data_IF_368887589979
#
_entry.id   IF_368887589979
#
_cell.length_a   1.000
_cell.length_b   1.000
_cell.length_c   1.000
_cell.angle_alpha   90.00
_cell.angle_beta   90.00
_cell.angle_gamma   90.00
#
_symmetry.space_group_name_H-M   'P 1'
#
loop_
_entity.id
_entity.type
_entity.pdbx_description
1 polymer ?
#
# COMPACT_ATOMS: atom_id res chain seq x y z
N UNK A 1 27.32 16.98 11.37
CA UNK A 1 26.29 16.14 10.38
C UNK A 1 25.40 17.18 9.67
N UNK A 2 25.38 17.19 8.01
CA UNK A 2 24.44 17.86 7.14
C UNK A 2 23.56 17.01 7.49
N UNK A 3 22.19 17.47 6.74
CA UNK A 3 20.99 17.16 5.89
C UNK A 3 21.55 16.60 4.81
N UNK A 4 22.13 16.78 3.82
CA UNK A 4 22.98 16.29 2.57
C UNK A 4 23.56 14.45 2.84
N UNK A 5 24.08 14.46 4.18
CA UNK A 5 23.92 13.42 4.58
C UNK A 5 23.17 12.46 4.81
N UNK A 6 22.12 12.73 5.39
CA UNK A 6 20.90 12.02 5.73
C UNK A 6 20.40 11.37 4.09
N UNK A 7 20.02 12.50 3.17
CA UNK A 7 19.63 12.40 2.37
C UNK A 7 20.55 11.22 1.25
N UNK A 8 22.07 11.41 1.10
CA UNK A 8 22.53 10.85 0.75
C UNK A 8 22.61 9.22 1.39
N UNK A 9 22.52 8.89 2.33
CA UNK A 9 22.76 7.82 3.35
C UNK A 9 21.11 7.03 2.90
N UNK A 10 20.19 7.77 2.89
CA UNK A 10 18.74 6.90 2.45
C UNK A 10 18.48 6.62 1.00
N UNK A 11 19.11 7.26 0.26
CA UNK A 11 19.61 7.41 -1.33
C UNK A 11 20.29 6.16 -1.56
N UNK A 12 21.34 5.47 -0.73
CA UNK A 12 22.10 4.10 -1.07
C UNK A 12 21.55 3.92 -0.88
N UNK A 13 20.68 3.78 0.48
CA UNK A 13 19.99 2.51 0.96
C UNK A 13 18.40 2.07 0.09
N UNK A 14 18.12 2.91 -0.34
CA UNK A 14 16.77 2.70 -1.30
C UNK A 14 17.43 2.39 -2.87
N UNK A 15 18.31 2.65 -2.95
CA UNK A 15 18.65 2.40 -4.52
C UNK A 15 19.68 1.15 -4.64
N UNK A 16 20.58 0.75 -3.58
CA UNK A 16 21.75 -0.34 -3.42
C UNK A 16 22.71 0.16 -4.11
N UNK A 17 22.96 1.38 -4.95
CA UNK A 17 24.03 1.96 -5.50
C UNK A 17 24.24 3.22 -5.13
N UNK A 18 26.23 3.41 -5.18
CA UNK A 18 25.88 4.78 -5.28
C UNK A 18 26.38 5.72 -6.78
N UNK A 19 26.50 4.85 -7.42
CA UNK A 19 26.09 5.49 -8.83
C UNK A 19 24.58 6.18 -8.83
N UNK A 20 23.71 5.50 -8.65
CA UNK A 20 21.98 5.60 -8.82
C UNK A 20 21.39 6.53 -7.67
N UNK A 21 22.29 6.52 -6.48
CA UNK A 21 21.93 7.69 -5.71
C UNK A 21 22.40 9.05 -5.65
N UNK A 22 23.88 9.09 -6.02
CA UNK A 22 24.31 10.29 -7.35
C UNK A 22 23.10 10.66 -8.18
N UNK A 23 22.90 9.76 -9.10
CA UNK A 23 21.89 10.62 -10.17
C UNK A 23 21.06 11.09 -9.32
N UNK A 24 20.11 10.24 -8.90
CA UNK A 24 18.89 11.07 -8.14
C UNK A 24 18.83 12.02 -6.62
N UNK A 25 20.23 12.52 -6.56
CA UNK A 25 20.72 13.45 -5.66
C UNK A 25 20.99 14.88 -6.70
N UNK A 26 21.59 14.37 -8.12
CA UNK A 26 22.01 15.51 -9.17
C UNK A 26 23.36 15.62 -8.38
N UNK A 27 24.41 14.96 -7.81
CA UNK A 27 25.39 15.19 -6.88
C UNK A 27 26.75 14.32 -7.59
N UNK A 28 27.82 14.28 -7.72
CA UNK A 28 28.83 13.35 -7.81
C UNK A 28 29.20 11.99 -7.02
N UNK A 29 29.54 10.59 -7.71
CA UNK A 29 29.72 10.05 -7.46
C UNK A 29 30.91 9.88 -5.67
N UNK A 30 31.85 10.46 -6.31
CA UNK A 30 32.74 10.90 -4.90
C UNK A 30 32.12 11.86 -3.96
N UNK A 31 31.31 13.16 -4.31
CA UNK A 31 30.34 14.16 -3.18
C UNK A 31 29.58 12.82 -2.22
N UNK A 32 29.28 11.80 -3.07
CA UNK A 32 28.21 10.52 -2.28
C UNK A 32 28.98 9.81 -1.63
N UNK A 33 29.66 9.94 -1.59
CA UNK A 33 31.05 8.98 -0.72
C UNK A 33 31.62 9.58 -0.23
N UNK A 34 32.22 10.11 -0.02
CA UNK A 34 32.54 11.54 0.79
C UNK A 34 31.56 11.92 2.09
N UNK A 35 30.24 12.05 1.38
CA UNK A 35 29.17 12.76 2.30
C UNK A 35 28.92 11.36 3.70
N UNK A 36 28.56 10.21 2.92
CA UNK A 36 28.30 9.17 3.62
C UNK A 36 29.71 8.59 4.80
N UNK A 37 30.65 8.82 3.73
CA UNK A 37 32.21 8.47 4.70
C UNK A 37 32.05 9.21 6.24
N UNK A 38 31.99 10.70 5.85
CA UNK A 38 32.01 11.68 6.69
C UNK A 38 30.60 11.15 8.03
N UNK A 39 29.49 11.16 7.48
CA UNK A 39 28.55 10.65 8.49
C UNK A 39 28.97 9.20 8.89
N UNK A 40 29.43 8.13 8.47
CA UNK A 40 30.04 6.91 9.40
C UNK A 40 30.95 7.05 10.31
N UNK A 41 31.63 8.18 9.77
CA UNK A 41 33.03 8.73 10.96
C UNK A 41 32.66 9.36 12.27
N UNK A 42 31.64 10.19 11.97
CA UNK A 42 30.88 10.74 13.02
C UNK A 42 30.00 10.02 14.08
N UNK A 43 28.91 9.44 13.46
CA UNK A 43 28.64 7.55 13.85
C UNK A 43 30.26 6.84 15.03
N UNK A 44 30.55 6.91 14.42
CA UNK A 44 31.81 5.72 15.17
C UNK A 44 32.17 4.36 14.17
N UNK A 45 30.88 4.10 13.70
CA UNK A 45 30.62 2.54 12.66
C UNK A 45 29.89 3.12 11.30
N UNK A 46 30.03 1.93 10.36
CA UNK A 46 29.74 2.25 8.81
C UNK A 46 27.95 1.31 9.13
N UNK A 47 27.53 2.27 8.76
CA UNK A 47 26.43 2.26 7.88
C UNK A 47 25.92 1.11 6.97
N UNK A 48 26.60 1.28 5.63
CA UNK A 48 26.75 0.16 4.41
C UNK A 48 27.59 -0.52 4.25
N UNK A 49 27.45 -1.71 3.96
CA UNK A 49 28.67 -2.73 3.38
C UNK A 49 28.76 -2.96 1.87
N UNK A 50 29.68 -2.75 1.11
CA UNK A 50 29.92 -3.31 -0.66
C UNK A 50 30.20 -4.90 -0.04
N UNK A 51 29.12 -5.57 -0.71
CA UNK A 51 29.41 -7.00 -1.51
C UNK A 51 29.11 -7.49 -2.85
N UNK A 52 29.22 -8.80 -3.53
CA UNK A 52 29.19 -8.89 -4.78
C UNK A 52 27.96 -8.64 -5.31
N UNK A 53 27.04 -8.69 -4.18
CA UNK A 53 25.73 -8.13 -4.94
C UNK A 53 25.25 -6.77 -4.75
N UNK A 54 26.16 -5.65 -4.67
CA UNK A 54 25.73 -4.58 -4.46
C UNK A 54 25.79 -4.03 -3.19
N UNK A 55 25.45 -2.79 -2.63
CA UNK A 55 25.06 -2.48 -1.17
C UNK A 55 24.53 -2.79 -0.24
N UNK A 56 24.72 -3.23 1.08
CA UNK A 56 23.35 -3.58 1.75
C UNK A 56 23.76 -2.82 2.93
N UNK A 57 22.82 -2.81 4.13
CA UNK A 57 23.09 -1.82 4.90
C UNK A 57 23.19 -2.98 6.31
N UNK A 58 24.21 -2.49 7.30
CA UNK A 58 24.41 -2.98 8.00
C UNK A 58 23.44 -3.05 8.79
N UNK A 59 23.91 -4.06 10.66
CA UNK A 59 22.42 -3.93 11.68
C UNK A 59 22.71 -2.54 12.10
N UNK A 60 23.69 -1.68 11.75
CA UNK A 60 23.67 -0.69 12.25
C UNK A 60 22.60 0.28 11.89
N UNK A 61 23.14 0.51 10.45
CA UNK A 61 22.20 1.08 9.24
C UNK A 61 20.62 0.50 9.03
N UNK A 62 20.75 -0.80 9.62
CA UNK A 62 19.04 -0.67 9.81
C UNK A 62 18.45 -0.30 10.51
N UNK A 63 18.74 -0.24 11.90
CA UNK A 63 18.40 0.55 12.79
C UNK A 63 18.37 1.58 12.76
N UNK A 64 19.25 2.44 12.46
CA UNK A 64 19.21 4.06 12.01
C UNK A 64 18.51 4.85 10.81
N UNK A 65 17.50 3.59 9.74
CA UNK A 65 17.63 4.08 8.93
C UNK A 65 16.04 4.95 9.56
N UNK A 66 15.49 4.59 9.80
CA UNK A 66 13.57 4.77 10.30
C UNK A 66 13.87 6.07 10.60
N UNK A 67 14.99 6.57 11.97
CA UNK A 67 14.59 7.51 12.69
C UNK A 67 15.96 8.60 11.19
N UNK A 68 16.63 8.37 10.88
CA UNK A 68 17.32 9.00 9.68
C UNK A 68 16.06 9.56 8.40
N UNK A 69 15.32 8.97 8.70
CA UNK A 69 13.95 9.43 7.66
C UNK A 69 12.73 10.19 8.33
N UNK A 70 12.50 9.88 9.63
CA UNK A 70 11.95 10.69 10.15
C UNK A 70 12.63 12.13 10.39
N UNK A 71 13.75 12.82 10.80
CA UNK A 71 14.32 13.78 10.21
C UNK A 71 14.42 14.26 9.23
N UNK A 72 14.61 13.31 8.50
CA UNK A 72 13.92 14.06 6.85
C UNK A 72 12.67 14.74 6.80
N UNK A 73 11.75 14.00 7.21
CA UNK A 73 10.37 13.96 7.47
C UNK A 73 9.78 15.63 8.15
N UNK A 74 10.66 15.64 9.57
CA UNK A 74 10.31 16.30 9.99
C UNK A 74 11.23 17.42 9.69
N UNK A 75 12.49 17.95 8.46
CA UNK A 75 12.76 18.44 7.83
C UNK A 75 11.90 19.35 6.88
N UNK A 76 11.18 18.56 6.25
CA UNK A 76 10.35 18.60 4.86
C UNK A 76 8.63 19.33 5.49
N UNK A 77 8.35 18.81 6.91
CA UNK A 77 7.86 19.49 7.30
C UNK A 77 7.40 20.78 7.92
N UNK A 78 9.03 21.48 8.30
CA UNK A 78 9.40 22.68 8.85
C UNK A 78 9.15 23.67 7.61
N UNK A 79 9.95 23.13 6.37
CA UNK A 79 10.03 23.57 5.60
C UNK A 79 8.98 24.20 4.60
N UNK A 80 7.83 23.05 4.97
CA UNK A 80 5.94 23.18 4.09
C UNK A 80 5.63 24.11 5.18
N UNK A 81 5.87 24.22 6.51
CA UNK A 81 5.01 25.09 7.20
C UNK A 81 5.44 26.38 7.27
N UNK A 82 7.27 26.74 6.83
CA UNK A 82 7.79 27.88 6.08
C UNK A 82 6.96 28.71 5.02
N UNK A 83 6.54 27.84 4.03
CA UNK A 83 5.89 28.23 3.08
C UNK A 83 4.56 28.56 2.76
N UNK A 84 3.83 27.56 3.98
CA UNK A 84 2.52 28.00 4.13
C UNK A 84 2.17 29.21 4.54
N UNK A 85 3.11 29.69 5.33
CA UNK A 85 3.09 31.26 6.04
C UNK A 85 3.26 32.33 5.13
N UNK A 86 3.80 31.91 4.06
CA UNK A 86 4.11 32.95 2.99
C UNK A 86 2.91 32.44 1.54
N UNK A 87 1.85 31.77 1.84
CA UNK A 87 0.67 31.65 1.13
C UNK A 87 0.87 30.83 -0.38
N UNK A 88 2.34 29.19 0.09
CA UNK A 88 2.58 28.87 -0.84
C UNK A 88 2.25 27.49 -0.50
N UNK A 89 1.15 26.64 -1.28
CA UNK A 89 1.20 24.94 -0.89
C UNK A 89 1.98 24.54 -1.91
N UNK A 90 2.96 23.86 -1.05
CA UNK A 90 4.27 23.10 -1.77
C UNK A 90 4.54 22.31 -1.23
N UNK A 91 4.93 20.94 -1.38
CA UNK A 91 5.91 20.31 -0.66
C UNK A 91 5.60 18.78 -1.43
N UNK A 92 5.50 17.16 -0.70
CA UNK A 92 5.70 16.05 -1.38
C UNK A 92 4.81 15.53 0.00
N UNK A 93 4.19 14.26 -0.72
CA UNK A 93 3.02 13.45 0.00
C UNK A 93 3.65 11.90 -0.67
N UNK A 94 4.10 11.02 0.51
CA UNK A 94 4.29 9.62 -0.37
C UNK A 94 2.95 9.05 0.47
N UNK A 95 2.75 8.14 -0.39
CA UNK A 95 1.45 7.20 -0.42
C UNK A 95 2.09 5.57 -0.81
N UNK A 96 1.92 4.41 0.58
CA UNK A 96 1.92 3.02 0.45
C UNK A 96 0.08 2.63 -0.05
N UNK A 97 0.17 1.88 -0.87
CA UNK A 97 -1.08 1.19 -1.61
C UNK A 97 -1.46 -0.04 -1.88
N UNK A 98 -2.12 -1.06 -1.47
CA UNK A 98 -2.23 -1.88 -2.22
C UNK A 98 -3.50 -2.06 -3.19
N UNK A 99 -2.77 -3.29 -3.99
CA UNK A 99 -3.06 -3.52 -5.71
C UNK A 99 -4.64 -2.58 -5.77
N UNK A 100 -5.63 -3.30 -5.21
CA UNK A 100 -7.31 -2.98 -5.34
C UNK A 100 -7.46 -1.38 -5.14
N UNK A 101 -6.76 -0.65 -4.30
CA UNK A 101 -6.32 0.45 -3.90
C UNK A 101 -5.91 1.12 -5.03
N UNK A 102 -4.69 1.09 -5.52
CA UNK A 102 -3.95 1.50 -6.08
C UNK A 102 -4.37 1.97 -7.63
N UNK A 103 -5.23 0.38 -7.88
CA UNK A 103 -6.40 0.93 -9.08
C UNK A 103 -7.58 1.23 -9.46
N UNK A 104 -8.36 1.16 -8.13
CA UNK A 104 -10.02 1.87 -8.20
C UNK A 104 -9.97 3.23 -7.58
N UNK A 105 -9.12 3.90 -6.39
CA UNK A 105 -8.94 4.50 -6.02
C UNK A 105 -7.73 5.89 -6.19
N UNK A 106 -6.55 5.71 -6.39
CA UNK A 106 -5.47 6.72 -6.28
C UNK A 106 -5.45 7.24 -7.61
N UNK A 107 -5.91 6.49 -8.76
CA UNK A 107 -5.64 7.76 -9.84
C UNK A 107 -6.70 8.61 -9.91
N UNK A 108 -7.88 8.69 -9.50
CA UNK A 108 -8.82 9.58 -9.18
C UNK A 108 -8.72 10.81 -7.91
N UNK A 109 -8.23 9.77 -6.88
CA UNK A 109 -7.59 10.42 -5.85
C UNK A 109 -6.27 11.96 -6.15
N UNK A 110 -5.99 11.23 -6.57
CA UNK A 110 -4.10 12.33 -7.38
C UNK A 110 -4.75 13.28 -8.30
N UNK A 111 -5.54 13.09 -9.46
CA UNK A 111 -6.07 13.80 -10.33
C UNK A 111 -6.60 14.84 -9.43
N UNK A 112 -7.50 14.43 -8.75
CA UNK A 112 -8.37 15.65 -7.90
C UNK A 112 -7.93 16.40 -7.27
N UNK A 113 -6.38 15.48 -6.91
CA UNK A 113 -5.51 16.32 -5.32
C UNK A 113 -5.22 17.53 -6.57
N UNK A 114 -4.02 17.03 -7.27
CA UNK A 114 -3.47 18.14 -8.03
C UNK A 114 -4.12 19.06 -9.12
N UNK A 115 -5.46 19.00 -8.91
CA UNK A 115 -6.20 19.94 -9.65
C UNK A 115 -6.22 21.22 -8.40
N UNK A 116 -6.58 20.74 -7.29
CA UNK A 116 -6.66 21.55 -6.30
C UNK A 116 -4.93 22.13 -5.39
N UNK A 117 -4.27 21.11 -5.82
CA UNK A 117 -2.86 21.65 -4.85
C UNK A 117 -1.58 21.24 -6.02
N UNK A 118 -1.39 22.09 -7.17
CA UNK A 118 -0.62 21.54 -8.30
C UNK A 118 1.15 21.48 -7.97
N UNK A 119 0.62 22.18 -6.98
CA UNK A 119 2.76 22.69 -6.05
C UNK A 119 3.12 21.40 -5.24
N UNK A 120 2.08 20.59 -4.91
CA UNK A 120 2.53 19.16 -4.07
C UNK A 120 2.68 17.96 -4.70
N UNK A 121 3.94 17.81 -5.16
CA UNK A 121 4.36 16.07 -5.24
C UNK A 121 4.10 15.10 -5.01
N UNK A 122 2.58 14.12 -5.40
CA UNK A 122 2.79 12.68 -4.73
C UNK A 122 3.40 11.58 -5.01
N UNK A 123 4.36 10.67 -4.45
CA UNK A 123 4.34 9.60 -4.62
C UNK A 123 3.94 8.40 -4.36
N UNK A 124 3.91 7.68 -4.97
CA UNK A 124 2.99 5.96 -4.67
C UNK A 124 4.02 4.94 -4.39
N UNK A 125 3.90 4.07 -3.48
CA UNK A 125 4.57 2.75 -3.44
C UNK A 125 3.29 1.77 -3.33
N UNK A 126 3.66 0.59 -3.98
CA UNK A 126 2.81 -0.53 -4.53
C UNK A 126 3.57 -1.39 -3.90
N UNK A 127 2.66 -2.14 -2.85
CA UNK A 127 2.68 -3.72 -1.73
C UNK A 127 1.97 -4.29 -1.23
N UNK A 128 2.26 -5.10 -0.36
CA UNK A 128 1.17 -6.32 0.18
C UNK A 128 0.76 -5.04 1.76
N UNK A 129 0.01 -5.09 2.48
CA UNK A 129 -1.07 -5.36 3.67
C UNK A 129 0.48 -4.94 4.39
N UNK A 130 1.28 -5.24 4.35
CA UNK A 130 2.45 -5.82 5.65
C UNK A 130 3.29 -4.89 5.19
N UNK A 131 3.47 -4.99 3.91
CA UNK A 131 4.65 -4.06 3.06
C UNK A 131 4.13 -2.27 3.44
N UNK A 132 3.08 -1.91 3.01
CA UNK A 132 2.68 -0.29 3.31
C UNK A 132 2.76 -0.38 5.16
N UNK A 133 2.36 -1.28 5.76
CA UNK A 133 2.16 -1.30 7.35
C UNK A 133 3.96 -0.90 7.87
N UNK A 134 4.69 -1.43 7.50
CA UNK A 134 6.30 -1.41 7.61
C UNK A 134 6.50 -0.01 7.04
N UNK A 135 6.35 0.46 5.71
CA UNK A 135 6.79 1.49 4.95
C UNK A 135 6.83 2.53 6.07
N UNK A 136 4.95 2.78 6.99
CA UNK A 136 4.36 3.90 7.35
C UNK A 136 5.40 3.67 8.94
N UNK A 137 5.59 2.79 9.74
CA UNK A 137 6.07 2.37 10.59
C UNK A 137 8.07 2.64 10.34
N UNK A 138 8.41 3.05 9.33
CA UNK A 138 9.62 2.94 8.95
C UNK A 138 9.86 4.27 8.22
N UNK A 139 9.39 4.97 8.04
CA UNK A 139 9.03 6.44 7.74
C UNK A 139 9.09 7.02 6.24
N UNK A 140 8.52 5.65 5.44
CA UNK A 140 9.40 4.98 4.01
C UNK A 140 8.15 6.36 3.32
N UNK A 141 6.66 6.11 3.74
CA UNK A 141 5.25 6.90 3.18
C UNK A 141 4.81 7.62 4.37
N UNK A 142 4.43 8.47 3.88
CA UNK A 142 3.75 9.60 5.02
C UNK A 142 2.18 9.06 5.28
N UNK A 143 1.43 8.46 4.39
CA UNK A 143 -0.25 7.91 4.71
C UNK A 143 0.11 6.43 3.77
N UNK A 144 -0.71 5.28 4.64
CA UNK A 144 -0.89 4.23 3.57
C UNK A 144 -2.20 3.91 4.01
N UNK A 145 -2.58 2.98 3.03
CA UNK A 145 -3.81 2.21 3.05
C UNK A 145 -3.79 0.97 3.85
N UNK A 146 -4.34 0.37 4.66
CA UNK A 146 -3.95 -1.07 5.32
C UNK A 146 -5.71 -1.68 5.79
N UNK A 147 -5.30 -2.83 6.03
CA UNK A 147 -6.88 -3.33 6.61
C UNK A 147 -6.90 -3.45 7.96
N UNK A 148 -8.00 -3.69 8.74
CA UNK A 148 -8.01 -3.87 9.85
C UNK A 148 -7.74 -5.61 10.50
N UNK A 149 -7.24 -5.66 11.35
CA UNK A 149 -6.56 -5.06 12.38
C UNK A 149 -5.25 -4.50 11.61
N UNK A 150 -5.13 -3.22 12.51
CA UNK A 150 -3.62 -2.39 12.21
C UNK A 150 -2.39 -2.76 13.70
N UNK A 151 -1.27 -2.86 12.10
CA UNK A 151 0.16 -3.17 13.61
C UNK A 151 -0.36 -2.30 15.00
N UNK A 152 0.30 -1.89 16.17
CA UNK A 152 0.26 -1.30 16.84
C UNK A 152 1.16 -0.31 16.81
N UNK A 153 0.77 0.96 17.29
CA UNK A 153 1.50 2.19 16.97
C UNK A 153 0.78 2.90 15.87
N UNK A 154 -0.20 2.72 15.20
CA UNK A 154 -0.44 3.49 13.95
C UNK A 154 -1.93 4.18 14.28
N UNK A 155 -1.61 5.39 13.88
CA UNK A 155 -3.15 5.98 13.70
C UNK A 155 -3.67 5.74 12.53
N UNK A 156 -4.91 5.14 12.93
CA UNK A 156 -6.04 4.96 11.61
C UNK A 156 -7.45 5.42 11.45
N UNK A 157 -7.43 5.72 10.24
CA UNK A 157 -8.86 6.70 9.99
C UNK A 157 -9.64 4.90 8.70
N UNK A 158 -10.69 4.71 9.23
CA UNK A 158 -11.44 3.77 8.52
C UNK A 158 -12.61 4.42 7.48
N UNK A 159 -12.00 4.08 6.16
CA UNK A 159 -12.64 4.15 4.93
C UNK A 159 -13.68 3.92 4.43
N UNK A 160 -13.99 2.76 4.55
CA UNK A 160 -14.54 1.74 3.68
C UNK A 160 -14.33 0.11 4.55
N UNK A 161 -15.60 -0.35 4.31
CA UNK A 161 -16.25 -1.68 4.62
C UNK A 161 -15.92 -2.30 3.31
N UNK A 162 -15.21 -2.97 2.66
CA UNK A 162 -15.00 -3.70 1.49
C UNK A 162 -15.35 -4.77 0.94
N UNK A 163 -16.85 -5.37 0.55
CA UNK A 163 -17.29 -6.57 0.94
C UNK A 163 -16.59 -7.64 -0.23
N UNK A 164 -16.96 -8.69 0.41
CA UNK A 164 -15.77 -10.07 0.10
C UNK A 164 -16.92 -10.67 -1.01
N UNK A 165 -16.52 -11.46 -2.27
CA UNK A 165 -17.13 -12.10 -3.33
C UNK A 165 -16.68 -13.22 -3.77
N UNK A 166 -17.38 -14.54 -4.08
CA UNK A 166 -16.78 -15.16 -4.99
C UNK A 166 -16.69 -15.16 -6.09
N UNK A 167 -16.00 -14.99 -7.00
CA UNK A 167 -15.62 -15.54 -8.67
C UNK A 167 -15.70 -16.88 -9.06
N UNK A 168 -16.22 -17.40 -9.72
CA UNK A 168 -16.50 -18.37 -10.57
C UNK A 168 -16.45 -18.67 -12.50
N UNK A 169 -16.00 -19.70 -12.95
CA UNK A 169 -15.92 -19.59 -14.12
C UNK A 169 -17.48 -19.46 -14.98
N UNK A 170 -17.75 -19.03 -16.49
CA UNK A 170 -18.84 -18.95 -17.07
C UNK A 170 -19.43 -20.26 -16.67
N UNK A 171 -21.13 -20.03 -16.58
CA UNK A 171 -21.55 -22.07 -16.48
C UNK A 171 -21.62 -22.36 -15.21
N UNK A 172 -20.65 -21.73 -14.08
CA UNK A 172 -21.16 -22.03 -12.94
C UNK A 172 -22.01 -21.73 -12.26
N UNK A 173 -22.81 -22.66 -11.13
CA UNK A 173 -24.09 -22.65 -10.45
C UNK A 173 -23.61 -22.90 -8.85
N UNK A 174 -23.87 -22.16 -8.43
CA UNK A 174 -23.94 -22.39 -6.37
C UNK A 174 -25.23 -22.46 -6.36
N UNK A 175 -25.15 -23.90 -5.05
CA UNK A 175 -26.28 -25.15 -4.88
C UNK A 175 -27.58 -24.13 -4.33
N UNK A 176 -27.00 -22.86 -3.63
CA UNK A 176 -28.05 -22.29 -3.43
C UNK A 176 -28.71 -21.55 -4.45
N UNK A 177 -27.82 -21.62 -6.20
CA UNK A 177 -28.38 -20.73 -6.90
C UNK A 177 -28.18 -19.14 -6.86
N UNK A 178 -28.08 -18.27 -6.15
CA UNK A 178 -27.68 -16.98 -5.67
C UNK A 178 -26.28 -16.63 -5.08
N UNK A 179 -25.63 -17.75 -3.94
CA UNK A 179 -25.23 -17.30 -3.43
C UNK A 179 -23.78 -18.78 -2.99
N UNK A 180 -22.39 -18.09 -2.83
CA UNK A 180 -21.90 -19.60 -2.20
C UNK A 180 -21.10 -19.10 -0.72
N UNK A 181 -21.52 -20.59 -0.84
CA UNK A 181 -21.76 -20.46 1.27
C UNK A 181 -20.08 -20.97 1.18
N UNK A 182 -19.81 -20.64 2.78
CA UNK A 182 -18.44 -20.68 3.03
C UNK A 182 -18.04 -22.48 3.42
N UNK A 183 -19.12 -23.27 3.39
CA UNK A 183 -18.58 -24.79 3.39
C UNK A 183 -18.46 -24.97 2.37
N UNK A 184 -19.14 -24.78 0.75
CA UNK A 184 -19.22 -24.93 -0.54
C UNK A 184 -17.90 -24.71 -0.82
N UNK A 185 -17.28 -23.50 -0.36
CA UNK A 185 -15.68 -23.57 -0.87
C UNK A 185 -14.97 -24.87 -0.69
N UNK A 186 -15.13 -25.95 0.29
CA UNK A 186 -14.51 -27.13 0.54
C UNK A 186 -14.82 -28.56 -0.77
N UNK A 187 -15.72 -27.68 -1.26
CA UNK A 187 -16.24 -28.77 -2.23
C UNK A 187 -15.56 -28.42 -4.04
N UNK A 188 -15.04 -27.37 -4.13
CA UNK A 188 -14.22 -26.63 -4.82
C UNK A 188 -12.84 -26.89 -4.54
N UNK A 189 -12.15 -26.66 -6.08
CA UNK A 189 -10.37 -26.32 -6.22
C UNK A 189 -10.61 -24.69 -6.11
N UNK A 190 -9.98 -24.02 -4.52
CA UNK A 190 -10.04 -22.54 -4.67
C UNK A 190 -8.63 -22.29 -5.64
N UNK A 191 -9.20 -21.22 -5.74
CA UNK A 191 -7.34 -19.84 -6.44
C UNK A 191 -7.43 -19.19 -5.40
N UNK A 192 -5.95 -19.00 -4.64
CA UNK A 192 -6.09 -18.69 -3.31
C UNK A 192 -4.98 -17.09 -3.59
N UNK A 193 -4.78 -16.30 -3.57
CA UNK A 193 -3.82 -15.57 -3.09
C UNK A 193 -2.46 -15.83 -2.33
N UNK A 194 -1.29 -15.44 -2.90
CA UNK A 194 -0.01 -15.82 -2.31
C UNK A 194 -0.05 -15.13 -0.77
N UNK A 195 0.56 -15.93 -0.25
CA UNK A 195 1.28 -15.33 0.76
C UNK A 195 1.39 -13.69 1.05
N UNK A 196 1.09 -13.35 2.20
CA UNK A 196 0.99 -11.68 2.44
C UNK A 196 0.03 -10.78 1.66
N UNK A 197 -0.33 -11.60 0.54
CA UNK A 197 -1.71 -11.14 -0.06
C UNK A 197 -2.62 -11.48 -0.07
N UNK A 198 -3.97 -11.39 0.51
CA UNK A 198 -5.12 -11.72 0.64
C UNK A 198 -5.51 -12.40 1.36
N UNK A 199 -5.20 -11.83 2.68
CA UNK A 199 -5.07 -12.58 4.31
C UNK A 199 -6.65 -12.66 4.65
N UNK A 200 -7.33 -11.95 3.99
CA UNK A 200 -8.87 -12.25 3.90
C UNK A 200 -9.63 -13.66 3.74
N UNK A 201 -9.22 -14.34 2.84
CA UNK A 201 -9.65 -15.38 2.40
C UNK A 201 -8.76 -16.68 3.25
N UNK A 202 -7.54 -16.55 3.46
CA UNK A 202 -7.50 -17.37 5.19
C UNK A 202 -8.10 -17.50 6.22
N UNK A 203 -8.78 -15.79 6.68
CA UNK A 203 -9.06 -15.72 7.99
C UNK A 203 -10.53 -16.02 7.87
N UNK A 204 -11.17 -16.06 6.59
CA UNK A 204 -12.75 -16.61 6.03
C UNK A 204 -12.49 -18.31 6.51
N UNK A 205 -11.29 -18.87 5.45
CA UNK A 205 -11.35 -20.34 6.10
C UNK A 205 -10.95 -20.86 7.41
N UNK A 206 -10.03 -19.98 8.21
CA UNK A 206 -10.20 -20.54 9.52
C UNK A 206 -11.12 -20.26 10.27
N UNK A 207 -12.00 -19.11 10.36
CA UNK A 207 -12.89 -18.36 10.71
C UNK A 207 -14.26 -19.39 10.82
N UNK A 208 -14.41 -20.12 9.98
CA UNK A 208 -15.25 -21.01 9.46
C UNK A 208 -14.94 -22.97 9.45
N UNK A 209 -13.56 -22.63 9.75
CA UNK A 209 -12.83 -23.56 10.21
C UNK A 209 -12.91 -24.85 8.89
N UNK A 210 -12.86 -24.43 7.68
CA UNK A 210 -12.81 -24.64 6.06
C UNK A 210 -11.51 -25.70 6.02
N UNK A 211 -10.88 -26.61 5.60
CA UNK A 211 -10.02 -26.97 4.55
C UNK A 211 -10.24 -27.02 3.00
N UNK A 212 -9.65 -26.27 2.43
CA UNK A 212 -9.19 -26.29 0.31
C UNK A 212 -9.02 -26.42 -0.15
N UNK A 213 -8.94 -27.55 -1.32
CA UNK A 213 -8.01 -28.03 -2.19
C UNK A 213 -7.79 -26.79 -2.96
N UNK A 214 -6.46 -26.33 -3.20
CA UNK A 214 -5.96 -25.46 -3.46
C UNK A 214 -4.60 -25.89 -4.56
N UNK A 215 -4.74 -25.59 -6.16
CA UNK A 215 -4.14 -25.96 -7.13
C UNK A 215 -3.11 -24.68 -7.48
N UNK A 216 -3.74 -23.04 -7.09
CA UNK A 216 -2.65 -22.46 -7.33
C UNK A 216 -2.88 -21.56 -6.76
N UNK A 217 -1.70 -20.51 -6.34
CA UNK A 217 -1.51 -19.48 -5.90
C UNK A 217 -0.90 -18.08 -6.57
N UNK A 218 -1.62 -17.16 -6.44
CA UNK A 218 -1.00 -15.80 -7.60
C UNK A 218 -1.28 -14.45 -5.94
N UNK A 219 0.07 -13.84 -6.96
CA UNK A 219 -0.20 -12.39 -5.94
C UNK A 219 -0.87 -11.05 -6.30
N UNK A 220 -0.87 -11.61 -7.93
CA UNK A 220 -1.76 -10.50 -8.71
C UNK A 220 -3.55 -10.78 -8.81
N UNK A 221 -4.02 -9.62 -8.86
CA UNK A 221 -5.84 -9.75 -8.99
C UNK A 221 -6.08 -10.27 -10.23
N UNK A 222 -5.76 -10.04 -11.02
CA UNK A 222 -5.87 -10.02 -12.29
C UNK A 222 -5.09 -11.72 -12.52
N UNK A 223 -4.03 -12.18 -12.36
CA UNK A 223 -3.74 -13.46 -12.37
C UNK A 223 -4.74 -14.11 -11.91
N UNK A 224 -5.29 -13.90 -10.64
CA UNK A 224 -6.30 -15.22 -9.76
C UNK A 224 -7.43 -15.04 -11.06
N UNK A 225 -8.07 -14.17 -11.02
CA UNK A 225 -9.27 -13.49 -12.37
C UNK A 225 -9.41 -14.81 -13.11
N UNK A 226 -7.78 -14.59 -13.95
CA UNK A 226 -7.55 -15.05 -15.67
C UNK A 226 -7.21 -16.55 -15.48
N UNK A 227 -6.98 -17.57 -13.97
CA UNK A 227 -7.03 -18.72 -13.00
C UNK A 227 -8.72 -19.14 -13.34
N UNK A 228 -9.12 -18.57 -12.34
CA UNK A 228 -10.54 -18.49 -12.28
C UNK A 228 -11.46 -18.67 -13.51
N UNK A 229 -11.12 -17.58 -14.79
CA UNK A 229 -12.08 -17.68 -16.32
C UNK A 229 -11.63 -18.81 -16.78
N UNK A 230 -10.33 -19.23 -17.29
CA UNK A 230 -10.04 -20.77 -17.35
C UNK A 230 -10.65 -22.33 -16.85
N UNK A 231 -11.42 -21.87 -15.65
CA UNK A 231 -12.02 -22.75 -15.31
C UNK A 231 -11.43 -23.57 -14.30
N UNK A 232 -10.00 -23.32 -13.62
CA UNK A 232 -9.33 -23.93 -12.98
C UNK A 232 -9.19 -23.74 -10.90
N UNK A 233 -10.79 -23.09 -11.17
CA UNK A 233 -10.92 -22.97 -9.26
C UNK A 233 -12.19 -22.09 -9.44
N UNK A 234 -12.80 -21.59 -8.16
CA UNK A 234 -13.12 -20.32 -7.68
C UNK A 234 -12.07 -19.51 -6.49
N UNK A 235 -13.23 -18.40 -6.67
CA UNK A 235 -12.50 -17.58 -5.38
C UNK A 235 -12.49 -16.60 -4.74
N UNK A 236 -12.35 -16.03 -3.63
CA UNK A 236 -12.83 -15.33 -2.92
C UNK A 236 -11.98 -13.87 -3.05
N UNK A 237 -12.67 -12.56 -3.52
CA UNK A 237 -11.97 -11.25 -4.14
C UNK A 237 -13.10 -10.58 -3.28
N UNK A 238 -11.96 -9.14 -2.92
CA UNK A 238 -12.84 -7.70 -2.50
C UNK A 238 -13.54 -7.35 -3.69
N UNK A 239 -14.71 -6.71 -3.11
CA UNK A 239 -15.78 -6.22 -4.88
C UNK A 239 -14.28 -5.07 -5.23
N UNK A 240 -13.62 -4.08 -4.42
CA UNK A 240 -12.98 -2.98 -5.01
C UNK A 240 -12.05 -3.76 -6.29
N UNK A 241 -11.22 -5.27 -5.81
CA UNK A 241 -10.12 -5.84 -7.06
C UNK A 241 -11.32 -5.75 -8.10
N UNK A 242 -12.40 -5.91 -7.64
CA UNK A 242 -13.29 -6.58 -9.48
C UNK A 242 -14.16 -5.13 -9.93
N UNK A 243 -14.14 -4.25 -9.59
CA UNK A 243 -14.27 -3.07 -9.93
C UNK A 243 -14.30 -2.43 -11.68
N UNK A 244 -12.99 -2.40 -11.35
CA UNK A 244 -12.32 -2.35 -13.15
C UNK A 244 -11.51 -3.72 -13.95
N UNK A 245 -11.90 -4.77 -13.48
CA UNK A 245 -12.14 -6.07 -14.68
C UNK A 245 -13.46 -6.13 -15.11
N UNK A 246 -13.13 -6.55 -16.66
CA UNK A 246 -13.72 -7.18 -17.47
C UNK A 246 -13.50 -8.22 -18.12
N UNK A 247 -14.01 -9.46 -18.09
CA UNK A 247 -13.78 -10.66 -17.86
C UNK A 247 -14.77 -11.92 -17.57
N UNK A 248 -14.64 -12.73 -18.65
CA UNK A 248 -15.80 -13.74 -18.54
C UNK A 248 -16.00 -14.21 -17.36
N UNK A 249 -16.00 -14.21 -16.09
CA UNK A 249 -15.96 -14.67 -14.64
C UNK A 249 -17.62 -14.47 -13.80
N UNK A 250 -18.18 -15.48 -13.84
CA UNK A 250 -19.52 -14.65 -12.48
C UNK A 250 -19.24 -14.39 -11.31
N UNK A 251 -19.83 -13.24 -10.99
CA UNK A 251 -19.55 -13.06 -9.49
C UNK A 251 -20.73 -13.14 -8.56
N UNK A 252 -20.70 -13.68 -7.10
CA UNK A 252 -21.76 -14.24 -6.34
C UNK A 252 -21.54 -13.82 -4.90
N UNK A 253 -22.64 -13.27 -4.76
CA UNK A 253 -22.35 -12.96 -2.87
C UNK A 253 -21.55 -14.01 -2.16
N UNK A 254 -21.29 -13.69 -0.95
CA UNK A 254 -20.35 -15.21 -0.17
C UNK A 254 -21.17 -14.91 0.98
N UNK A 255 -21.56 -16.08 1.65
CA UNK A 255 -22.05 -15.93 2.74
C UNK A 255 -21.91 -17.18 3.77
N UNK A 256 -21.65 -16.63 4.83
CA UNK A 256 -22.21 -15.21 5.60
C UNK A 256 -21.35 -14.76 5.06
N UNK A 257 -22.15 -13.09 4.95
CA UNK A 257 -21.40 -11.98 4.15
C UNK A 257 -20.08 -11.66 5.30
N UNK A 258 -18.89 -11.40 4.75
CA UNK A 258 -17.74 -11.31 5.12
C UNK A 258 -17.46 -9.82 4.51
N UNK A 259 -16.72 -8.95 5.07
CA UNK A 259 -15.87 -7.85 4.40
C UNK A 259 -14.65 -7.70 4.95
N UNK A 260 -13.42 -7.02 4.73
CA UNK A 260 -12.68 -6.34 4.94
C UNK A 260 -12.57 -4.67 5.60
N UNK A 261 -12.14 -4.07 5.64
CA UNK A 261 -11.95 -2.63 6.71
C UNK A 261 -10.83 -1.93 5.83
N UNK A 262 -11.24 -1.53 5.20
CA UNK A 262 -9.73 -0.62 4.33
C UNK A 262 -9.28 0.48 5.54
N UNK A 263 -8.68 1.17 5.95
CA UNK A 263 -7.95 1.80 6.68
C UNK A 263 -7.39 3.22 6.16
N UNK A 264 -6.75 4.28 6.03
CA UNK A 264 -5.86 5.10 6.06
C UNK A 264 -4.96 5.29 7.18
N UNK A 265 -3.71 5.14 7.02
CA UNK A 265 -2.77 4.86 8.38
C UNK A 265 -1.96 5.67 8.34
N UNK A 266 -1.46 6.40 9.17
CA UNK A 266 0.15 7.18 9.27
C UNK A 266 0.61 6.84 11.06
N UNK A 267 1.64 7.11 11.05
CA UNK A 267 2.26 7.18 12.80
C UNK A 267 1.77 8.14 13.38
N UNK A 268 1.34 9.25 13.40
CA UNK A 268 0.65 9.95 14.07
C UNK A 268 -0.01 11.34 13.02
N UNK A 269 -1.59 11.29 13.36
CA UNK A 269 -2.25 12.21 11.83
C UNK A 269 -1.87 13.51 12.60
N UNK A 270 -1.85 14.20 14.18
CA UNK A 270 -1.28 15.37 14.39
C UNK A 270 0.02 15.39 13.97
N UNK A 271 0.62 14.75 13.84
CA UNK A 271 2.47 15.29 12.94
C UNK A 271 2.55 15.61 11.74
N UNK A 272 1.45 14.60 11.25
CA UNK A 272 1.72 15.10 9.51
C UNK A 272 2.47 16.61 9.36
N UNK A 273 2.48 16.69 8.11
CA UNK A 273 3.40 17.70 7.80
C UNK A 273 2.02 17.92 6.90
N UNK A 274 2.04 19.88 6.31
CA UNK A 274 1.11 20.22 5.82
C UNK A 274 -0.01 19.53 4.29
N UNK A 275 1.11 19.28 3.71
CA UNK A 275 0.68 18.38 2.85
C UNK A 275 0.21 17.40 2.88
N UNK A 276 0.18 16.55 3.23
CA UNK A 276 -0.04 15.00 4.07
C UNK A 276 -0.98 15.16 5.08
N UNK A 277 -1.60 16.23 5.37
CA UNK A 277 -2.60 16.47 6.52
C UNK A 277 -3.99 16.87 5.12
N UNK A 278 -4.06 17.51 3.87
CA UNK A 278 -4.15 17.85 2.99
C UNK A 278 -4.76 16.84 2.13
N UNK A 279 -3.63 15.49 2.15
CA UNK A 279 -4.09 14.43 1.21
C UNK A 279 -5.05 13.58 2.13
N UNK A 280 -4.90 13.75 3.28
CA UNK A 280 -5.50 12.41 3.95
C UNK A 280 -6.88 13.13 4.27
N UNK A 281 -6.97 14.80 4.47
CA UNK A 281 -8.43 15.13 4.68
C UNK A 281 -8.89 14.96 2.63
N UNK A 282 -8.40 14.88 2.30
CA UNK A 282 -8.98 14.71 0.56
C UNK A 282 -9.04 13.13 0.03
N UNK A 283 -8.58 12.53 0.72
CA UNK A 283 -8.75 10.93 0.70
C UNK A 283 -9.94 10.35 1.57
N UNK A 284 -10.30 11.16 2.34
CA UNK A 284 -11.13 10.68 3.20
C UNK A 284 -12.77 11.33 2.75
N UNK A 285 -12.46 12.45 2.09
CA UNK A 285 -13.62 13.12 1.04
C UNK A 285 -14.11 12.32 0.11
N UNK A 286 -12.98 11.89 -0.59
CA UNK A 286 -13.48 10.85 -1.91
C UNK A 286 -14.21 9.97 -1.35
N UNK A 287 -13.12 9.14 -0.87
CA UNK A 287 -14.46 7.89 -0.48
C UNK A 287 -15.08 8.23 0.39
N UNK A 288 -15.46 8.51 1.18
CA UNK A 288 -16.85 8.83 1.71
C UNK A 288 -17.92 9.38 0.12
N UNK A 289 -17.78 10.00 -0.44
CA UNK A 289 -18.54 10.37 -1.97
C UNK A 289 -18.57 9.05 -2.52
N UNK A 290 -17.52 8.91 -3.00
CA UNK A 290 -17.39 7.42 -3.74
C UNK A 290 -18.76 6.38 -3.09
N UNK A 291 -18.55 5.84 -2.14
CA UNK A 291 -19.79 4.80 -1.43
C UNK A 291 -20.73 5.60 -1.24
N UNK A 292 -21.19 6.24 -0.95
CA UNK A 292 -22.14 6.97 -1.57
C UNK A 292 -23.10 7.05 -2.67
N UNK A 293 -22.04 7.11 -3.61
CA UNK A 293 -22.44 6.12 -4.83
C UNK A 293 -22.74 5.12 -5.68
N UNK A 294 -21.48 4.41 -4.91
CA UNK A 294 -21.76 3.31 -5.57
C UNK A 294 -23.29 2.16 -4.92
N UNK A 295 -23.13 2.60 -3.69
CA UNK A 295 -24.69 2.11 -2.95
C UNK A 295 -25.74 2.06 -3.85
N UNK A 296 -25.68 3.74 -4.79
CA UNK A 296 -27.31 3.53 -5.25
C UNK A 296 -26.74 2.53 -6.24
N UNK A 297 -25.92 2.36 -6.91
CA UNK A 297 -26.10 2.05 -8.51
C UNK A 297 -26.12 -0.23 -8.52
N UNK A 298 -25.57 -0.21 -6.83
CA UNK A 298 -26.27 -1.73 -6.75
C UNK A 298 -27.63 -2.21 -6.56
N UNK A 299 -28.72 -2.00 -6.91
CA UNK A 299 -30.37 -2.02 -7.03
C UNK A 299 -30.63 -2.27 -8.50
N UNK A 300 -30.07 -2.00 -9.57
CA UNK A 300 -30.29 -2.01 -11.21
C UNK A 300 -29.21 -2.67 -11.62
N UNK A 301 -28.90 -4.24 -12.20
CA UNK A 301 -29.30 -5.01 -12.99
C UNK A 301 -29.19 -6.49 -12.74
#
# INVERSE_FOLDING_TARGET
MSLNAYEVFVAIAERGSLAAAAHQLNLSASAVSHALASFEQELGFTLLVRNRSGIRLTAGGEALLPTVRELLQCNDKLMQQAAKLLGLESGTVRIGAFSSVGVAWLPKIIRSFADLYPKIEVTIEQGGYDDVAEWIIKSQVDLGFIILPEPPGLDVTPLYADPLLCIAPLGFAPKTKAYITAPELADHNVVLQGKDYGKETEQILAKHKISVRSSARAIDDAAIIAIVESGLGISVMPQLALLNYRGAVQVFPFYPAESRVIVLASLSQESLAPAAKAMHQHIVKFVAGWSNGNDKGGSQS
#
